data_IF_800209112985
#
_entry.id   IF_800209112985
#
_cell.length_a   1.000
_cell.length_b   1.000
_cell.length_c   1.000
_cell.angle_alpha   90.00
_cell.angle_beta   90.00
_cell.angle_gamma   90.00
#
_symmetry.space_group_name_H-M   'P 1'
#
loop_
_entity.id
_entity.type
_entity.pdbx_description
1 polymer ?
#
# COMPACT_ATOMS: atom_id res chain seq x y z
N UNK A 1 -17.20 -24.34 -14.56
CA UNK A 1 -16.79 -23.85 -14.06
C UNK A 1 -15.54 -22.66 -13.86
N UNK A 2 -14.70 -23.62 -14.48
CA UNK A 2 -13.52 -22.80 -14.33
C UNK A 2 -13.07 -21.23 -15.18
N UNK A 3 -14.38 -20.91 -15.86
CA UNK A 3 -14.73 -19.82 -16.75
C UNK A 3 -15.11 -18.57 -15.79
N UNK A 4 -16.00 -18.85 -15.09
CA UNK A 4 -15.80 -18.05 -13.44
C UNK A 4 -15.41 -18.00 -12.75
N UNK A 5 -14.37 -18.74 -12.63
CA UNK A 5 -13.05 -18.05 -11.40
C UNK A 5 -12.50 -17.64 -12.21
N UNK A 6 -11.78 -17.60 -13.53
CA UNK A 6 -10.90 -17.22 -14.21
C UNK A 6 -11.68 -15.80 -14.53
N UNK A 7 -12.96 -15.08 -14.79
CA UNK A 7 -13.50 -14.15 -15.08
C UNK A 7 -13.44 -13.28 -13.65
N UNK A 8 -13.66 -13.95 -12.60
CA UNK A 8 -13.25 -13.41 -11.05
C UNK A 8 -12.18 -12.87 -10.52
N UNK A 9 -11.05 -13.74 -11.35
CA UNK A 9 -9.47 -13.46 -10.85
C UNK A 9 -8.93 -12.61 -11.59
N UNK A 10 -9.62 -12.22 -12.96
CA UNK A 10 -9.66 -11.01 -14.02
C UNK A 10 -10.38 -9.73 -13.78
N UNK A 11 -10.87 -9.91 -12.66
CA UNK A 11 -11.69 -8.72 -11.85
C UNK A 11 -11.15 -8.20 -10.90
N UNK A 12 -10.70 -9.19 -10.21
CA UNK A 12 -9.92 -8.49 -9.01
C UNK A 12 -8.36 -8.14 -9.28
N UNK A 13 -8.01 -8.25 -10.24
CA UNK A 13 -6.98 -8.11 -10.97
C UNK A 13 -7.03 -6.84 -11.57
N UNK A 14 -7.75 -6.72 -12.09
CA UNK A 14 -8.29 -5.42 -12.98
C UNK A 14 -8.38 -4.22 -11.30
N UNK A 15 -9.63 -5.04 -10.20
CA UNK A 15 -9.41 -3.88 -9.48
C UNK A 15 -8.26 -3.24 -8.58
N UNK A 16 -7.36 -4.51 -8.38
CA UNK A 16 -6.34 -4.55 -8.10
C UNK A 16 -5.28 -3.40 -9.06
N UNK A 17 -4.90 -3.56 -10.29
CA UNK A 17 -4.35 -2.32 -10.99
C UNK A 17 -4.99 -0.75 -10.98
N UNK A 18 -6.02 -0.99 -10.99
CA UNK A 18 -7.12 0.51 -10.52
C UNK A 18 -6.55 1.05 -9.37
N UNK A 19 -6.33 0.26 -8.71
CA UNK A 19 -6.11 0.45 -7.02
C UNK A 19 -4.42 0.83 -7.27
N UNK A 20 -3.33 0.34 -7.91
CA UNK A 20 -2.11 0.63 -7.94
C UNK A 20 -1.89 1.87 -8.59
N UNK A 21 -2.85 2.22 -9.93
CA UNK A 21 -2.91 3.50 -10.42
C UNK A 21 -3.21 4.88 -9.88
N UNK A 22 -4.85 4.30 -8.91
CA UNK A 22 -5.03 5.50 -8.57
C UNK A 22 -3.75 5.81 -7.15
N UNK A 23 -3.22 4.86 -6.81
CA UNK A 23 -1.81 5.18 -5.51
C UNK A 23 -1.28 6.10 -6.14
N UNK A 24 -0.39 5.17 -7.31
CA UNK A 24 0.53 6.29 -8.15
C UNK A 24 0.26 7.77 -8.54
N UNK A 25 -1.20 7.72 -8.82
CA UNK A 25 -1.54 9.48 -9.08
C UNK A 25 -1.75 10.26 -8.38
N UNK A 26 -2.15 8.92 -6.82
CA UNK A 26 -2.24 10.24 -5.61
C UNK A 26 -0.76 10.27 -5.21
N UNK A 27 0.14 9.64 -5.95
CA UNK A 27 1.48 10.08 -5.19
C UNK A 27 2.20 11.13 -6.10
N UNK A 28 1.86 10.89 -7.23
CA UNK A 28 2.29 12.56 -8.14
C UNK A 28 1.17 13.76 -7.64
N UNK A 29 0.21 13.74 -7.53
CA UNK A 29 -1.02 14.78 -7.50
C UNK A 29 -0.48 15.43 -5.83
N UNK A 30 -0.52 14.76 -4.84
CA UNK A 30 -0.26 15.54 -3.49
C UNK A 30 1.16 15.96 -3.03
N UNK A 31 1.47 17.20 -3.13
CA UNK A 31 2.42 17.87 -2.47
C UNK A 31 3.35 17.41 -1.02
N UNK A 32 2.48 17.14 -0.03
CA UNK A 32 2.53 16.80 1.57
C UNK A 32 3.32 15.17 1.19
N UNK A 33 4.07 15.09 2.12
CA UNK A 33 4.40 13.77 1.84
C UNK A 33 3.57 12.87 3.23
N UNK A 34 3.03 13.33 4.33
CA UNK A 34 2.14 12.72 4.93
C UNK A 34 0.73 12.32 4.31
N UNK A 35 -0.08 12.93 3.11
CA UNK A 35 -0.83 12.75 2.23
C UNK A 35 -0.35 11.79 1.46
N UNK A 36 0.90 11.94 0.82
CA UNK A 36 1.64 10.77 -0.05
C UNK A 36 1.37 9.25 0.39
N UNK A 37 2.10 9.26 1.78
CA UNK A 37 2.10 8.10 2.41
C UNK A 37 0.86 7.30 2.62
N UNK A 38 -0.07 8.47 3.18
CA UNK A 38 -1.36 7.88 3.54
C UNK A 38 -2.44 7.06 2.07
N UNK A 39 -2.32 8.20 0.54
CA UNK A 39 -2.34 7.40 -0.21
C UNK A 39 -2.00 6.22 -0.96
N UNK A 40 -0.51 5.88 -0.31
CA UNK A 40 0.59 5.13 -0.79
C UNK A 40 -0.11 3.73 -0.06
N UNK A 41 -0.17 3.87 1.10
CA UNK A 41 -0.59 2.36 2.26
C UNK A 41 -1.81 2.03 2.06
N UNK A 42 -2.64 3.05 1.18
CA UNK A 42 -4.51 2.48 1.21
C UNK A 42 -4.29 1.69 -0.69
N UNK A 43 -3.64 2.15 -0.99
CA UNK A 43 -3.08 1.78 -2.48
C UNK A 43 -2.60 0.01 -2.12
N UNK A 44 -1.15 0.19 -1.35
CA UNK A 44 -1.23 -1.28 -1.07
C UNK A 44 -1.23 -2.20 -0.43
N UNK A 45 -2.71 -1.48 1.03
CA UNK A 45 -3.52 -2.62 1.58
C UNK A 45 -4.48 -3.10 0.84
N UNK A 46 -5.34 -2.05 0.00
CA UNK A 46 -6.45 -2.53 -1.08
C UNK A 46 -6.06 -2.79 -2.66
N UNK A 47 -5.10 -2.58 -3.06
CA UNK A 47 -4.58 -3.25 -4.38
C UNK A 47 -3.99 -4.42 -4.03
N UNK A 48 -3.25 -4.71 -3.10
CA UNK A 48 -2.31 -6.31 -2.96
C UNK A 48 -3.54 -7.19 -2.26
N UNK A 49 -4.03 -6.67 -1.50
CA UNK A 49 -5.25 -7.50 -1.06
C UNK A 49 -5.90 -8.13 -2.32
N UNK A 50 -6.27 -6.93 -3.48
CA UNK A 50 -7.23 -7.90 -4.11
C UNK A 50 -6.26 -8.73 -5.49
N UNK A 51 -5.30 -8.83 -5.44
CA UNK A 51 -4.34 -9.10 -6.34
C UNK A 51 -3.88 -10.46 -5.48
N UNK A 52 -4.01 -10.68 -4.33
CA UNK A 52 -3.46 -11.76 -3.58
C UNK A 52 -4.51 -12.74 -3.55
N UNK A 53 -5.97 -12.12 -3.33
CA UNK A 53 -7.35 -12.73 -3.08
C UNK A 53 -7.34 -12.99 -4.85
N UNK A 54 -7.27 -12.37 -5.49
CA UNK A 54 -7.31 -13.04 -7.35
C UNK A 54 -6.12 -13.82 -7.66
N UNK A 55 -5.14 -13.87 -7.56
CA UNK A 55 -4.20 -15.13 -7.03
C UNK A 55 -4.45 -16.56 -6.24
N UNK A 56 -5.18 -16.02 -5.17
CA UNK A 56 -5.12 -17.47 -4.58
C UNK A 56 -6.77 -18.32 -4.77
N UNK A 57 -7.28 -17.50 -5.44
CA UNK A 57 -8.35 -18.62 -6.27
C UNK A 57 -7.68 -19.08 -7.65
N UNK A 58 -6.50 -19.32 -8.01
CA UNK A 58 -5.51 -19.71 -8.93
C UNK A 58 -4.73 -20.59 -8.04
N UNK A 59 -3.71 -20.31 -6.80
CA UNK A 59 -3.10 -20.80 -6.31
C UNK A 59 -3.19 -22.27 -5.81
N UNK A 60 -2.07 -22.86 -6.13
CA UNK A 60 -2.34 -24.46 -6.12
C UNK A 60 -1.71 -25.31 -5.08
N UNK A 61 -1.34 -24.25 -3.93
CA UNK A 61 -0.65 -24.46 -2.77
C UNK A 61 -1.31 -23.12 -1.63
N UNK A 62 -1.27 -23.67 -0.55
CA UNK A 62 -1.75 -22.60 0.58
C UNK A 62 -0.16 -22.07 1.17
N UNK A 63 0.85 -22.49 1.12
CA UNK A 63 2.28 -22.32 1.42
C UNK A 63 2.38 -20.64 0.82
N UNK A 64 2.32 -20.72 -0.62
CA UNK A 64 2.32 -19.95 -1.90
C UNK A 64 1.69 -18.66 -1.26
N UNK A 65 0.14 -18.76 -1.16
CA UNK A 65 -0.73 -17.97 -0.68
C UNK A 65 0.22 -17.13 0.56
N UNK A 66 0.45 -17.87 1.45
CA UNK A 66 0.97 -17.54 2.99
C UNK A 66 2.33 -16.85 2.66
N UNK A 67 3.19 -17.05 1.97
CA UNK A 67 4.24 -16.24 1.58
C UNK A 67 3.91 -14.81 0.88
N UNK A 68 3.04 -14.76 0.02
CA UNK A 68 2.71 -13.62 -0.66
C UNK A 68 2.10 -12.37 0.49
N UNK A 69 1.32 -13.08 1.59
CA UNK A 69 0.70 -12.42 2.53
C UNK A 69 1.69 -11.85 3.36
N UNK A 70 2.61 -12.79 3.12
CA UNK A 70 3.85 -12.35 4.47
C UNK A 70 4.55 -11.42 3.71
N UNK A 71 4.64 -11.22 2.37
CA UNK A 71 5.30 -9.95 1.73
C UNK A 71 4.84 -9.06 1.81
N UNK A 72 3.55 -9.12 1.48
CA UNK A 72 2.16 -7.96 1.74
C UNK A 72 2.18 -7.45 3.46
N UNK A 73 2.32 -8.09 4.57
CA UNK A 73 2.35 -7.62 5.54
C UNK A 73 3.44 -6.99 6.39
N UNK A 74 4.97 -7.23 5.71
CA UNK A 74 6.53 -6.60 5.36
C UNK A 74 6.06 -5.47 4.56
N UNK A 75 5.64 -5.53 4.01
CA UNK A 75 5.59 -3.59 3.38
C UNK A 75 4.62 -3.38 4.02
N UNK A 76 3.77 -3.54 4.50
CA UNK A 76 2.53 -2.78 5.68
C UNK A 76 3.45 -2.49 7.04
N UNK A 77 4.45 -2.94 7.19
CA UNK A 77 5.27 -2.77 8.44
C UNK A 77 6.18 -1.54 7.89
N UNK A 78 6.97 -1.65 6.94
CA UNK A 78 8.15 -0.57 6.01
C UNK A 78 7.02 0.22 5.86
N UNK A 79 5.78 0.66 5.42
CA UNK A 79 5.13 1.84 5.03
C UNK A 79 5.17 2.08 6.52
N UNK A 80 4.68 1.68 7.70
CA UNK A 80 4.31 1.90 8.71
C UNK A 80 5.51 2.90 9.26
N UNK A 81 6.77 2.41 9.47
CA UNK A 81 7.79 2.49 10.04
C UNK A 81 8.32 3.92 9.27
N UNK A 82 8.06 4.06 7.74
CA UNK A 82 8.70 5.54 7.12
C UNK A 82 8.01 6.14 7.96
N UNK A 83 6.60 6.20 8.30
CA UNK A 83 5.16 7.02 8.50
C UNK A 83 5.95 7.68 10.27
N UNK A 84 6.34 6.91 10.59
CA UNK A 84 6.71 6.80 12.31
C UNK A 84 8.19 7.90 12.30
N UNK A 85 8.72 7.72 11.15
CA UNK A 85 9.91 8.63 11.14
C UNK A 85 9.78 9.91 10.28
N UNK A 86 8.92 9.72 9.27
CA UNK A 86 8.37 11.65 9.30
C UNK A 86 7.57 12.24 10.15
N UNK A 87 7.15 11.19 11.06
CA UNK A 87 6.49 12.32 12.30
C UNK A 87 7.56 12.64 12.94
N UNK A 88 7.95 12.04 13.55
CA UNK A 88 9.54 12.54 14.40
C UNK A 88 10.52 13.63 13.32
N UNK A 89 10.66 13.46 12.36
CA UNK A 89 10.94 14.51 11.78
C UNK A 89 10.23 15.58 11.91
N UNK A 90 8.72 15.94 11.41
CA UNK A 90 7.80 16.97 11.71
C UNK A 90 8.08 17.62 13.60
N UNK A 91 8.31 16.94 14.06
CA UNK A 91 8.77 17.22 15.85
C UNK A 91 9.50 18.10 15.71
N UNK A 92 10.62 17.68 15.50
CA UNK A 92 12.52 18.72 15.59
C UNK A 92 12.10 19.36 14.87
N UNK A 93 11.65 19.80 13.48
CA UNK A 93 10.97 21.11 12.52
C UNK A 93 11.11 21.74 13.26
N UNK A 94 9.66 21.16 14.06
CA UNK A 94 8.88 22.56 15.08
C UNK A 94 9.36 23.05 15.86
N UNK A 95 10.86 22.39 16.84
CA UNK A 95 11.08 22.78 17.93
C UNK A 95 12.66 24.20 17.47
N UNK A 96 12.80 23.86 15.93
CA UNK A 96 14.32 25.06 15.87
C UNK A 96 13.34 25.99 15.07
N UNK A 97 12.72 26.02 14.68
CA UNK A 97 11.88 27.83 14.09
C UNK A 97 11.38 28.14 15.52
N UNK A 98 11.29 28.06 16.60
CA UNK A 98 10.88 28.66 17.94
C UNK A 98 12.47 29.04 18.81
N UNK A 99 13.79 28.54 18.43
CA UNK A 99 14.92 28.79 18.71
C UNK A 99 15.28 29.97 17.82
N UNK A 100 14.71 30.73 16.59
CA UNK A 100 15.16 31.64 15.83
C UNK A 100 14.49 33.15 16.30
N UNK A 101 13.59 32.74 17.47
CA UNK A 101 12.39 34.31 17.46
C UNK A 101 12.95 34.63 18.44
N UNK A 102 13.87 34.64 19.39
CA UNK A 102 14.63 35.35 20.04
C UNK A 102 15.50 36.05 20.25
#
# INVERSE_FOLDING_TARGET
MNELLAALSWLLLAGGLLFFAAGSIGLLRFPDTLSRLHALTKADTLGFGLVVAGLALHAGSLLEVAQMLLIWLLVLASGATACQLLARQREDQGADGERDGD
#
